data_IF_004062862146
#
_entry.id   IF_004062862146
#
_cell.length_a   1.000
_cell.length_b   1.000
_cell.length_c   1.000
_cell.angle_alpha   90.00
_cell.angle_beta   90.00
_cell.angle_gamma   90.00
#
_symmetry.space_group_name_H-M   'P 1'
#
loop_
_entity.id
_entity.type
_entity.pdbx_description
1 polymer ?
#
# COMPACT_ATOMS: atom_id res chain seq x y z
N UNK A 1 12.06 -1.37 -0.27
CA UNK A 1 10.61 -0.61 0.64
C UNK A 1 10.07 -1.14 1.77
N UNK A 2 9.55 -2.77 1.55
CA UNK A 2 9.39 -3.32 3.25
C UNK A 2 9.81 -3.34 4.29
N UNK A 3 11.34 -3.02 4.32
CA UNK A 3 12.16 -3.03 5.63
C UNK A 3 11.72 -1.39 6.22
N UNK A 4 11.84 -0.53 4.97
CA UNK A 4 11.63 0.58 5.68
C UNK A 4 9.86 0.81 6.27
N UNK A 5 9.16 -0.17 5.46
CA UNK A 5 7.69 0.39 6.01
C UNK A 5 7.79 -0.49 7.23
N UNK A 6 8.56 -1.55 7.47
CA UNK A 6 8.42 -2.57 9.03
C UNK A 6 9.08 -1.55 9.96
N UNK A 7 10.20 -0.92 10.00
CA UNK A 7 10.24 0.17 11.02
C UNK A 7 9.10 1.23 11.45
N UNK A 8 8.96 1.29 10.61
CA UNK A 8 7.79 2.56 10.92
C UNK A 8 6.20 1.90 11.18
N UNK A 9 6.31 0.79 11.41
CA UNK A 9 5.07 -0.18 11.79
C UNK A 9 3.59 -0.04 10.69
N UNK A 10 4.17 0.22 9.49
CA UNK A 10 3.22 0.52 8.42
C UNK A 10 3.12 -0.41 7.25
N UNK A 11 3.70 -1.67 7.33
CA UNK A 11 4.41 -3.16 6.38
C UNK A 11 2.55 -3.86 6.38
N UNK A 12 1.66 -3.55 7.76
CA UNK A 12 0.82 -4.04 7.87
C UNK A 12 -0.62 -3.65 6.80
N UNK A 13 -0.37 -2.47 6.59
CA UNK A 13 -1.34 -1.76 5.42
C UNK A 13 -1.29 -2.05 4.16
N UNK A 14 -0.38 -3.02 3.49
CA UNK A 14 0.47 -3.46 2.55
C UNK A 14 -0.45 -4.91 2.06
N UNK A 15 -0.97 -5.77 3.43
CA UNK A 15 -1.98 -6.66 3.33
C UNK A 15 -3.35 -6.72 4.15
N UNK A 16 -3.47 -5.93 5.05
CA UNK A 16 -4.66 -5.84 5.49
C UNK A 16 -5.45 -5.25 5.03
N UNK A 17 -7.06 -5.72 4.94
CA UNK A 17 -8.11 -5.09 4.73
C UNK A 17 -8.72 -3.82 5.66
N UNK A 18 -9.34 -2.61 5.16
CA UNK A 18 -9.89 -1.86 6.41
C UNK A 18 -10.97 -2.69 6.75
N UNK A 19 -10.91 -2.11 8.72
CA UNK A 19 -11.68 -3.21 9.54
C UNK A 19 -13.37 -3.39 9.44
N UNK A 20 -13.79 -4.42 9.16
CA UNK A 20 -14.58 -4.60 8.74
C UNK A 20 -15.98 -4.15 9.91
N UNK A 21 -16.59 -3.55 10.29
CA UNK A 21 -17.81 -3.04 11.25
C UNK A 21 -18.31 -4.21 11.94
N UNK A 22 -18.06 -4.57 13.16
CA UNK A 22 -18.64 -5.91 13.78
C UNK A 22 -19.47 -5.34 14.56
N UNK A 23 -20.61 -5.97 14.67
CA UNK A 23 -21.70 -6.11 15.80
C UNK A 23 -21.10 -6.42 17.41
N UNK A 24 -21.75 -5.27 17.84
CA UNK A 24 -20.85 -5.13 19.09
C UNK A 24 -20.28 -4.04 19.86
N UNK A 25 -19.49 -3.59 19.15
CA UNK A 25 -18.82 -2.18 19.32
C UNK A 25 -19.37 -0.89 19.11
N UNK A 26 -19.22 -0.55 20.48
CA UNK A 26 -19.20 1.61 20.88
C UNK A 26 -19.45 2.25 19.03
N UNK A 27 -20.30 2.77 19.31
CA UNK A 27 -20.37 3.81 17.76
C UNK A 27 -18.39 4.53 17.44
N UNK A 28 -18.40 4.66 18.98
CA UNK A 28 -16.76 6.04 18.79
C UNK A 28 -16.23 4.64 19.15
N UNK A 29 -15.72 3.97 19.34
CA UNK A 29 -14.87 3.31 19.25
C UNK A 29 -14.42 2.64 17.35
N UNK A 30 -15.47 1.98 16.90
CA UNK A 30 -15.85 1.94 15.28
C UNK A 30 -14.92 3.09 14.66
N UNK A 31 -15.29 4.12 14.93
CA UNK A 31 -15.17 5.59 14.37
C UNK A 31 -13.67 5.76 14.76
N UNK A 32 -13.50 5.54 15.78
CA UNK A 32 -11.79 5.74 16.45
C UNK A 32 -10.61 4.62 15.29
N UNK A 33 -11.09 3.55 15.13
CA UNK A 33 -10.53 2.14 14.47
C UNK A 33 -10.33 2.23 13.40
N UNK A 34 -11.73 2.93 12.49
CA UNK A 34 -11.43 3.69 11.28
C UNK A 34 -10.90 4.85 10.92
N UNK A 35 -10.87 5.47 11.80
CA UNK A 35 -9.68 7.01 11.59
C UNK A 35 -8.51 6.66 11.24
N UNK A 36 -8.01 5.71 12.63
CA UNK A 36 -6.66 4.90 12.55
C UNK A 36 -6.34 4.64 11.70
N UNK A 37 -7.06 3.63 11.02
CA UNK A 37 -6.62 2.96 9.71
C UNK A 37 -6.50 3.48 7.87
N UNK A 38 -7.43 4.51 8.43
CA UNK A 38 -7.66 5.28 7.19
C UNK A 38 -5.85 6.37 7.16
N UNK A 39 -5.74 6.76 8.46
CA UNK A 39 -4.58 7.59 8.43
C UNK A 39 -3.06 6.81 8.84
N UNK A 40 -3.16 5.48 8.61
CA UNK A 40 -2.30 4.46 8.73
C UNK A 40 -2.04 4.27 7.27
N UNK A 41 -3.16 3.91 6.33
CA UNK A 41 -3.04 3.61 5.38
C UNK A 41 -2.71 4.76 4.31
N UNK A 42 -3.12 5.95 4.51
CA UNK A 42 -2.32 6.99 3.81
C UNK A 42 -1.09 7.03 3.82
N UNK A 43 -0.14 7.25 5.41
CA UNK A 43 0.98 7.16 5.61
C UNK A 43 1.92 5.67 4.80
N UNK A 44 1.53 5.05 4.38
CA UNK A 44 1.68 3.97 4.14
C UNK A 44 1.92 4.48 2.72
N UNK A 45 0.80 5.13 1.85
CA UNK A 45 0.73 4.99 0.41
C UNK A 45 1.72 6.02 0.16
N UNK A 46 1.66 6.91 1.06
CA UNK A 46 2.68 8.37 0.59
C UNK A 46 4.42 7.86 0.46
N UNK A 47 4.50 7.25 1.86
CA UNK A 47 5.78 6.70 2.02
C UNK A 47 6.37 5.37 0.94
N UNK A 48 5.37 4.93 0.41
CA UNK A 48 5.40 3.86 -1.51
C UNK A 48 5.79 4.76 -2.42
N UNK A 49 4.96 5.93 -2.54
CA UNK A 49 4.75 7.23 -3.48
C UNK A 49 6.66 7.98 -4.01
N UNK A 50 6.56 8.02 -2.61
CA UNK A 50 7.88 9.22 -2.32
C UNK A 50 8.99 7.95 -3.05
N UNK A 51 8.65 6.83 -2.83
CA UNK A 51 10.35 6.17 -3.37
C UNK A 51 10.15 5.82 -4.72
N UNK A 52 8.76 6.86 -5.09
CA UNK A 52 8.95 6.22 -6.75
C UNK A 52 9.22 7.51 -7.34
N UNK A 53 10.22 7.19 -8.59
CA UNK A 53 10.32 8.22 -9.90
C UNK A 53 9.17 9.30 -10.38
N UNK A 54 9.17 10.48 -10.74
CA UNK A 54 7.93 11.05 -10.58
C UNK A 54 7.19 10.40 -11.98
N UNK A 55 7.67 9.89 -13.02
CA UNK A 55 6.67 9.44 -14.11
C UNK A 55 5.63 8.06 -13.52
N UNK A 56 6.22 7.31 -12.68
CA UNK A 56 5.51 6.04 -11.84
C UNK A 56 4.50 6.98 -10.96
N UNK A 57 5.04 7.96 -9.86
CA UNK A 57 4.03 8.52 -9.18
C UNK A 57 3.00 9.26 -9.92
N UNK A 58 3.23 9.97 -10.71
CA UNK A 58 1.85 10.37 -11.78
C UNK A 58 1.08 8.93 -11.69
N UNK A 59 1.27 7.94 -12.59
CA UNK A 59 0.82 6.83 -13.05
C UNK A 59 -0.04 6.37 -11.61
N UNK A 60 0.55 6.33 -10.34
CA UNK A 60 -0.18 5.32 -9.51
C UNK A 60 -0.13 5.90 -8.43
N UNK A 61 -0.30 7.80 -8.07
CA UNK A 61 -0.81 8.66 -7.22
C UNK A 61 -2.44 7.99 -6.82
N UNK A 62 -3.15 7.80 -8.02
CA UNK A 62 -4.51 7.78 -7.82
C UNK A 62 -4.53 6.43 -7.18
N UNK A 63 -4.06 5.68 -6.76
CA UNK A 63 -3.95 4.29 -6.25
C UNK A 63 -4.93 4.51 -4.46
N UNK A 64 -6.02 3.89 -4.58
CA UNK A 64 -6.93 4.12 -3.40
C UNK A 64 -6.68 3.82 -2.03
N UNK A 65 -5.40 2.66 -1.92
CA UNK A 65 -4.76 1.83 -0.95
C UNK A 65 -3.76 1.52 -0.83
N UNK A 66 -2.08 2.07 -0.08
CA UNK A 66 -1.45 1.15 0.31
C UNK A 66 -1.28 -0.26 -0.53
N UNK A 67 -2.03 -1.12 -0.42
CA UNK A 67 -2.32 -2.27 -0.79
C UNK A 67 -2.14 -2.79 -2.37
N UNK A 68 -3.33 -1.46 -2.61
CA UNK A 68 -3.80 -1.82 -4.38
C UNK A 68 -2.47 -1.21 -4.93
N UNK A 69 -1.91 -0.05 -4.36
CA UNK A 69 -0.28 0.49 -4.71
C UNK A 69 0.58 -0.81 -5.04
N UNK A 70 0.57 -1.17 -3.91
CA UNK A 70 1.55 -2.32 -3.71
C UNK A 70 1.73 -3.51 -4.79
N UNK A 71 0.35 -4.00 -5.10
CA UNK A 71 0.06 -5.44 -5.80
C UNK A 71 0.40 -4.55 -7.19
N UNK A 72 -0.15 -3.07 -7.47
CA UNK A 72 -0.06 -2.77 -9.24
C UNK A 72 1.34 -2.66 -9.65
N UNK A 73 2.59 -2.13 -8.52
CA UNK A 73 3.72 -2.17 -8.61
C UNK A 73 4.72 -3.63 -8.80
N UNK A 74 3.79 -4.37 -7.77
CA UNK A 74 4.49 -5.84 -7.76
C UNK A 74 4.01 -6.36 -9.28
N UNK A 75 3.21 -6.41 -9.85
CA UNK A 75 2.26 -6.90 -11.24
C UNK A 75 3.40 -6.33 -12.11
N UNK A 76 3.55 -4.69 -12.09
CA UNK A 76 4.29 -4.24 -13.27
C UNK A 76 6.55 -5.22 -13.06
N UNK A 77 6.80 -5.18 -11.87
CA UNK A 77 7.99 -5.65 -11.77
C UNK A 77 8.35 -6.71 -11.90
N UNK A 78 7.05 -7.44 -11.98
CA UNK A 78 7.28 -8.69 -12.55
C UNK A 78 7.26 -9.24 -14.26
N UNK A 79 6.22 -8.72 -14.27
CA UNK A 79 6.20 -8.22 -16.21
C UNK A 79 7.68 -8.08 -16.36
N UNK A 80 8.33 -6.90 -15.83
CA UNK A 80 9.35 -6.58 -16.51
C UNK A 80 10.76 -7.20 -16.27
N UNK A 81 10.84 -8.27 -14.92
CA UNK A 81 11.78 -8.96 -14.89
C UNK A 81 11.66 -10.64 -15.78
N UNK A 82 10.64 -11.24 -16.25
CA UNK A 82 10.23 -11.65 -16.62
C UNK A 82 10.35 -11.65 -18.32
N UNK A 83 9.85 -10.32 -19.15
CA UNK A 83 10.13 -9.61 -20.34
C UNK A 83 12.05 -9.64 -20.29
N UNK A 84 12.41 -8.75 -19.38
CA UNK A 84 14.51 -9.25 -19.13
C UNK A 84 15.08 -10.67 -18.67
N UNK A 85 14.26 -11.15 -18.93
CA UNK A 85 15.00 -12.85 -18.59
C UNK A 85 14.67 -13.33 -20.24
N UNK A 86 13.49 -12.90 -20.80
CA UNK A 86 13.68 -13.30 -22.12
C UNK A 86 14.73 -12.54 -23.45
N UNK A 87 15.25 -11.40 -22.83
CA UNK A 87 16.38 -10.97 -23.66
C UNK A 87 17.75 -10.96 -23.44
N UNK A 88 17.96 -11.70 -22.23
CA UNK A 88 19.22 -12.41 -21.83
C UNK A 88 19.34 -13.71 -22.05
N UNK A 89 20.00 -13.78 -23.62
CA UNK A 89 20.57 -14.54 -24.41
C UNK A 89 22.07 -14.70 -24.78
#
# INVERSE_FOLDING_TARGET
MLFYLTTLNLARFLTEEAPAMFEGETDNQKRAAMDAWIHGDFLCRNYILNGLSDMLYNVYSSAKTARALSESLEKKYKTEDVVLKKFIV
#
